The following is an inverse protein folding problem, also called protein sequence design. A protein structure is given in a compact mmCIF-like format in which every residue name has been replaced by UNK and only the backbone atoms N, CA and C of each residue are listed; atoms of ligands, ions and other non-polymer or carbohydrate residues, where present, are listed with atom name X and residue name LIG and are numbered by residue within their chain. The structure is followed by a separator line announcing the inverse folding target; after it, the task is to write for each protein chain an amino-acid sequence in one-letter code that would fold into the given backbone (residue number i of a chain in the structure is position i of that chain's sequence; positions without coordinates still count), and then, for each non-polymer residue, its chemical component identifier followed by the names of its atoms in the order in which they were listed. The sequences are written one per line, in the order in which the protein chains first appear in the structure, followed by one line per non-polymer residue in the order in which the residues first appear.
data_IF_543945919257
#
_entry.id   IF_543945919257
#
_cell.length_a   1.000
_cell.length_b   1.000
_cell.length_c   1.000
_cell.angle_alpha   90.00
_cell.angle_beta   90.00
_cell.angle_gamma   90.00
#
_symmetry.space_group_name_H-M   'P 1'
#
loop_
_entity.id
_entity.type
_entity.pdbx_description
1 polymer ?
#
# COMPACT_ATOMS: atom_id res chain seq x y z
N UNK A 1 -13.86 -6.32 3.04
CA UNK A 1 -13.04 -7.46 3.82
C UNK A 1 -14.08 -7.42 5.06
N UNK A 2 -14.48 -8.96 5.48
CA UNK A 2 -15.59 -9.17 6.41
C UNK A 2 -14.44 -9.02 8.14
N UNK A 3 -13.61 -9.43 7.95
CA UNK A 3 -12.48 -9.40 9.09
C UNK A 3 -11.39 -8.45 8.78
N UNK A 4 -11.69 -7.35 9.58
CA UNK A 4 -10.67 -6.33 9.57
C UNK A 4 -9.94 -6.46 10.87
N UNK A 5 -10.43 -7.30 11.94
CA UNK A 5 -8.72 -7.62 12.58
C UNK A 5 -8.02 -8.17 12.29
N UNK A 6 -8.40 -8.76 11.73
CA UNK A 6 -7.38 -10.33 10.70
C UNK A 6 -6.42 -9.48 9.35
N UNK A 7 -7.06 -8.47 9.42
CA UNK A 7 -6.11 -7.54 8.54
C UNK A 7 -4.69 -7.23 9.35
N UNK A 8 -4.56 -7.10 10.60
CA UNK A 8 -3.89 -7.03 11.25
C UNK A 8 -2.87 -7.73 12.16
N UNK A 9 -3.20 -9.03 11.47
CA UNK A 9 -2.49 -10.15 12.56
C UNK A 9 -1.15 -9.63 12.11
N UNK A 10 -0.60 -10.26 12.66
CA UNK A 10 1.30 -10.61 12.71
C UNK A 10 1.58 -12.17 13.70
N UNK A 11 2.87 -12.37 12.62
CA UNK A 11 3.45 -13.60 13.82
C UNK A 11 3.74 -13.93 14.81
N UNK A 12 4.90 -12.62 15.14
CA UNK A 12 5.48 -12.15 16.39
C UNK A 12 5.12 -10.83 16.77
N UNK A 13 3.92 -10.56 17.59
CA UNK A 13 3.11 -9.18 17.85
C UNK A 13 4.34 -9.14 19.25
N UNK A 14 4.52 -7.92 20.01
CA UNK A 14 4.52 -7.33 20.67
C UNK A 14 3.14 -7.34 21.72
N UNK A 15 3.23 -7.10 22.91
CA UNK A 15 2.39 -6.98 23.69
C UNK A 15 1.03 -5.55 23.70
N UNK A 16 2.10 -4.77 23.42
CA UNK A 16 1.54 -3.32 22.78
C UNK A 16 0.76 -3.45 21.05
N UNK A 17 1.23 -4.16 20.91
CA UNK A 17 0.68 -4.57 19.32
C UNK A 17 -1.10 -5.57 19.71
N UNK A 18 -0.78 -6.18 20.55
CA UNK A 18 -1.68 -7.65 20.88
C UNK A 18 -3.07 -6.84 21.37
N UNK A 19 -2.70 -5.76 22.82
CA UNK A 19 -3.72 -5.38 23.21
C UNK A 19 -4.16 -3.99 21.73
N UNK A 20 -3.49 -3.48 21.44
CA UNK A 20 -3.69 -2.36 20.24
C UNK A 20 -4.92 -3.07 19.35
N UNK A 21 -4.48 -4.25 18.79
CA UNK A 21 -5.24 -5.22 18.01
C UNK A 21 -7.03 -5.74 18.34
N UNK A 22 -6.19 -5.88 19.77
CA UNK A 22 -7.51 -6.69 20.58
C UNK A 22 -8.96 -5.77 20.60
N UNK A 23 -8.08 -4.41 20.63
CA UNK A 23 -9.26 -3.59 20.54
C UNK A 23 -10.43 -2.76 19.18
N UNK A 24 -9.67 -3.40 18.25
CA UNK A 24 -9.80 -3.15 16.80
C UNK A 24 -11.83 -3.83 16.49
N UNK A 25 -12.77 -3.61 16.22
CA UNK A 25 -13.74 -4.06 15.54
C UNK A 25 -13.31 -5.31 14.75
N UNK A 26 -13.82 -6.75 15.12
CA UNK A 26 -13.62 -7.43 13.53
C UNK A 26 -14.25 -7.11 12.44
N UNK A 27 -15.74 -6.32 12.48
CA UNK A 27 -15.80 -5.67 11.57
C UNK A 27 -16.29 -4.46 11.67
N UNK A 28 -15.67 -3.59 10.37
CA UNK A 28 -15.36 -2.10 10.46
C UNK A 28 -16.62 -1.54 9.08
N UNK A 29 -17.76 -1.03 9.90
CA UNK A 29 -18.62 -0.33 8.98
C UNK A 29 -18.31 0.96 9.53
N UNK A 30 -18.17 2.31 8.70
CA UNK A 30 -18.04 3.67 8.80
C UNK A 30 -17.43 4.54 7.75
N UNK A 31 -17.12 5.67 7.90
CA UNK A 31 -16.55 6.85 7.37
C UNK A 31 -14.85 6.37 6.61
N UNK A 32 -14.71 6.84 5.62
CA UNK A 32 -13.00 6.53 5.20
C UNK A 32 -12.22 7.22 6.18
N UNK A 33 -12.57 8.82 6.54
CA UNK A 33 -11.76 9.23 7.65
C UNK A 33 -11.47 8.38 8.93
N UNK A 34 -12.43 7.61 9.43
CA UNK A 34 -12.49 7.03 10.88
C UNK A 34 -11.50 5.86 10.46
N UNK A 35 -11.66 4.78 8.94
CA UNK A 35 -10.94 3.89 8.57
C UNK A 35 -8.98 4.40 8.63
N UNK A 36 -9.24 5.91 8.14
CA UNK A 36 -7.59 6.00 8.02
C UNK A 36 -7.10 6.36 9.67
N UNK A 37 -7.85 6.68 10.77
CA UNK A 37 -7.46 7.16 11.79
C UNK A 37 -7.50 6.03 12.65
N UNK A 38 -7.80 4.97 12.70
CA UNK A 38 -7.66 3.42 13.06
C UNK A 38 -6.34 2.78 12.57
N UNK A 39 -6.03 2.82 11.05
CA UNK A 39 -4.74 2.15 9.92
C UNK A 39 -3.48 2.90 10.57
N UNK A 40 -3.62 3.94 10.93
CA UNK A 40 -2.03 4.79 11.09
C UNK A 40 -1.57 4.38 12.62
N UNK A 41 -2.44 4.56 13.79
CA UNK A 41 -1.80 3.82 14.88
C UNK A 41 -1.26 2.52 14.84
N UNK A 42 -2.41 1.29 14.08
CA UNK A 42 -2.02 0.14 13.69
C UNK A 42 -0.91 -0.16 13.04
N UNK A 43 -0.51 0.76 11.90
CA UNK A 43 0.64 0.66 11.06
C UNK A 43 1.51 1.00 12.11
N UNK A 44 1.64 2.14 12.52
CA UNK A 44 2.91 2.48 13.99
C UNK A 44 3.26 1.58 14.73
N UNK A 45 2.21 1.02 15.10
CA UNK A 45 2.33 -0.11 16.43
C UNK A 45 2.76 -1.39 15.75
N UNK A 46 2.46 -1.96 14.28
CA UNK A 46 3.15 -2.42 13.63
C UNK A 46 4.46 -2.75 13.33
N UNK A 47 5.15 -1.06 12.74
CA UNK A 47 6.35 -1.07 12.82
C UNK A 47 7.29 -1.31 14.36
N UNK A 48 6.62 -0.91 14.88
CA UNK A 48 7.16 -0.75 16.55
C UNK A 48 7.59 -2.07 17.03
N UNK A 49 6.27 -3.04 16.98
CA UNK A 49 6.74 -4.47 17.28
C UNK A 49 7.59 -5.29 16.46
N UNK A 50 7.38 -5.13 14.68
CA UNK A 50 8.71 -5.90 13.98
C UNK A 50 10.12 -4.69 13.83
N UNK A 51 10.19 -3.81 14.51
CA UNK A 51 11.66 -3.16 15.09
C UNK A 51 11.88 -3.80 16.29
N UNK A 52 11.27 -3.78 17.19
CA UNK A 52 11.71 -4.94 18.31
C UNK A 52 12.27 -5.85 18.06
N UNK A 53 11.51 -6.75 16.76
CA UNK A 53 11.67 -8.06 16.69
C UNK A 53 13.11 -8.40 15.47
N UNK A 54 13.80 -7.01 15.25
CA UNK A 54 14.97 -7.12 14.37
C UNK A 54 14.03 -7.49 13.30
N UNK A 55 12.96 -7.44 12.51
CA UNK A 55 12.20 -7.52 11.04
C UNK A 55 11.82 -6.44 10.51
N UNK A 56 11.85 -6.15 9.28
CA UNK A 56 11.84 -5.14 8.29
C UNK A 56 10.06 -5.58 8.20
N UNK A 57 9.22 -4.18 7.87
CA UNK A 57 7.62 -4.33 7.85
C UNK A 57 7.94 -4.24 6.11
N UNK A 58 6.75 -4.92 6.16
CA UNK A 58 6.70 -5.44 4.69
C UNK A 58 5.57 -4.50 3.91
N UNK A 59 5.92 -4.27 2.61
CA UNK A 59 5.11 -3.45 1.93
C UNK A 59 3.47 -3.10 2.13
N UNK A 60 3.19 -4.32 2.71
CA UNK A 60 1.74 -4.49 2.85
C UNK A 60 1.00 -3.68 4.21
N UNK A 61 2.34 -4.08 4.93
CA UNK A 61 1.67 -3.18 6.48
C UNK A 61 2.27 -1.99 6.43
N UNK A 62 3.00 -1.38 5.78
CA UNK A 62 3.03 0.27 5.36
C UNK A 62 1.57 0.71 5.62
N UNK A 63 1.82 1.53 5.69
CA UNK A 63 -0.11 2.57 6.29
C UNK A 63 -0.18 2.90 4.60
N UNK A 64 0.54 3.60 4.08
CA UNK A 64 0.19 4.00 2.90
C UNK A 64 -0.48 2.42 1.98
N UNK A 65 0.01 1.65 1.87
CA UNK A 65 -0.32 0.34 1.40
C UNK A 65 -2.03 0.00 2.13
N UNK A 66 -1.87 0.23 3.24
CA UNK A 66 -3.51 -0.21 4.36
C UNK A 66 -3.92 0.77 3.96
N UNK A 67 -4.05 1.96 3.71
CA UNK A 67 -5.03 2.92 3.38
C UNK A 67 -5.64 2.69 1.88
N UNK A 68 -4.82 2.45 0.69
CA UNK A 68 -4.95 2.22 -0.32
C UNK A 68 -5.65 1.08 -0.64
N UNK A 69 -5.21 0.10 -0.01
CA UNK A 69 -6.20 -1.27 0.17
C UNK A 69 -8.02 -1.09 -0.07
N UNK A 70 -8.25 -0.08 0.72
CA UNK A 70 -9.34 -0.19 1.08
C UNK A 70 -10.13 1.45 0.15
N UNK A 71 -9.31 2.35 0.36
CA UNK A 71 -10.02 3.60 0.22
C UNK A 71 -8.70 3.78 -1.49
N UNK A 72 -8.00 3.14 -2.01
CA UNK A 72 -7.15 3.29 -3.51
C UNK A 72 -8.30 3.58 -4.86
N UNK A 73 -8.11 4.41 -5.49
CA UNK A 73 -8.98 4.23 -6.58
C UNK A 73 -9.01 3.03 -7.27
N UNK A 74 -9.93 2.13 -7.09
CA UNK A 74 -10.26 1.42 -8.05
C UNK A 74 -10.99 1.44 -9.40
N UNK A 75 -10.26 1.15 -10.57
CA UNK A 75 -10.18 0.95 -11.89
C UNK A 75 -10.74 0.03 -12.67
N UNK A 76 -12.36 -0.44 -12.61
CA UNK A 76 -12.72 -1.59 -13.54
C UNK A 76 -12.18 -1.56 -15.13
N UNK A 77 -11.12 -2.45 -15.42
CA UNK A 77 -11.10 -2.49 -16.43
C UNK A 77 -12.49 -3.61 -17.04
N UNK A 78 -13.28 -2.47 -17.12
CA UNK A 78 -14.30 -3.28 -18.26
C UNK A 78 -13.72 -3.57 -19.32
N UNK A 79 -12.92 -4.88 -19.87
CA UNK A 79 -12.47 -5.23 -21.18
C UNK A 79 -14.12 -5.05 -22.00
N UNK A 80 -14.83 -3.82 -22.36
CA UNK A 80 -15.74 -3.44 -23.47
C UNK A 80 -14.89 -3.87 -25.09
N UNK A 81 -14.48 -5.19 -25.48
CA UNK A 81 -14.02 -5.36 -26.83
C UNK A 81 -14.94 -5.07 -27.64
N UNK A 82 -14.87 -3.60 -28.40
CA UNK A 82 -15.71 -2.88 -29.27
C UNK A 82 -15.51 -4.03 -30.62
N UNK A 83 -16.04 -4.96 -30.54
CA UNK A 83 -16.01 -5.24 -32.42
C UNK A 83 -16.41 -4.06 -32.99
N UNK A 84 -15.97 -3.57 -33.67
CA UNK A 84 -16.26 -2.61 -35.06
C UNK A 84 -17.39 -1.23 -35.01
N UNK A 85 -17.15 -0.29 -34.74
CA UNK A 85 -16.85 1.06 -35.70
C UNK A 85 -15.84 1.90 -35.61
N UNK A 86 -14.87 2.04 -37.03
CA UNK A 86 -14.11 3.38 -36.61
C UNK A 86 -14.77 4.59 -36.47
N UNK A 87 -14.34 5.49 -35.64
CA UNK A 87 -14.13 6.79 -35.86
C UNK A 87 -12.78 6.80 -35.32
N UNK A 88 -11.13 7.12 -35.26
CA UNK A 88 -10.56 8.07 -34.67
C UNK A 88 -10.85 9.38 -34.57
N UNK A 89 -10.27 10.31 -33.20
CA UNK A 89 -8.62 10.80 -33.41
C UNK A 89 -8.01 10.57 -32.41
N UNK A 90 -6.79 10.85 -32.84
CA UNK A 90 -5.54 10.79 -31.87
C UNK A 90 -5.70 9.94 -30.47
N UNK A 91 -4.23 8.99 -31.17
CA UNK A 91 -3.67 8.58 -30.39
C UNK A 91 -2.98 9.43 -29.77
N UNK A 92 -3.37 9.94 -28.66
CA UNK A 92 -2.19 10.75 -27.45
C UNK A 92 -1.85 9.68 -26.91
N UNK A 93 -0.42 9.33 -27.19
CA UNK A 93 1.23 9.09 -26.74
C UNK A 93 0.53 8.77 -25.46
N UNK A 94 0.20 7.45 -24.67
CA UNK A 94 -0.11 6.97 -23.49
C UNK A 94 1.56 6.39 -22.82
N UNK A 95 2.01 7.48 -23.17
CA UNK A 95 3.44 6.96 -22.53
C UNK A 95 3.01 6.94 -20.57
N UNK A 96 3.01 5.26 -20.99
CA UNK A 96 2.87 4.19 -19.27
C UNK A 96 4.02 5.02 -18.58
N UNK A 97 4.22 6.35 -17.98
CA UNK A 97 4.87 6.45 -16.93
C UNK A 97 4.98 5.72 -15.84
N UNK A 98 5.13 4.71 -15.94
CA UNK A 98 5.80 3.78 -14.40
C UNK A 98 6.16 4.78 -13.38
N UNK A 99 5.22 5.26 -12.71
CA UNK A 99 5.21 5.44 -11.61
C UNK A 99 6.25 4.18 -10.43
N UNK A 100 7.28 4.59 -10.29
CA UNK A 100 8.18 3.27 -9.52
C UNK A 100 7.54 4.26 -7.88
N UNK A 101 6.64 3.20 -7.44
CA UNK A 101 5.85 3.87 -6.15
C UNK A 101 6.99 2.90 -4.68
N UNK A 102 7.93 3.35 -4.87
CA UNK A 102 9.44 3.09 -4.14
C UNK A 102 8.48 2.46 -2.74
N UNK A 103 9.27 1.64 -2.08
CA UNK A 103 8.32 1.49 -1.02
C UNK A 103 9.25 1.99 0.17
N UNK A 104 10.00 3.34 0.72
CA UNK A 104 11.31 3.77 0.98
C UNK A 104 11.12 3.61 2.22
N UNK A 105 12.16 2.75 2.55
CA UNK A 105 12.44 2.53 3.80
C UNK A 105 13.63 3.80 4.63
N UNK A 106 12.63 4.05 5.48
CA UNK A 106 12.94 5.37 6.04
C UNK A 106 14.37 5.31 7.13
N UNK A 107 15.60 4.35 6.25
CA UNK A 107 16.96 4.15 6.97
C UNK A 107 17.82 4.69 6.78
N UNK A 108 18.74 5.81 7.45
CA UNK A 108 19.90 6.70 7.13
C UNK A 108 20.75 6.30 6.45
N UNK A 109 20.98 7.22 5.40
CA UNK A 109 22.40 7.32 4.61
C UNK A 109 22.06 7.69 3.27
N UNK A 110 22.13 8.94 2.92
CA UNK A 110 22.08 9.54 1.58
C UNK A 110 22.45 8.08 0.50
N UNK A 111 22.23 7.66 -0.81
CA UNK A 111 22.52 7.28 -2.30
C UNK A 111 21.95 7.71 -3.38
N UNK A 112 22.47 8.94 -3.97
CA UNK A 112 21.86 9.15 -4.98
C UNK A 112 22.17 7.89 -6.27
N UNK A 113 20.90 7.03 -6.44
CA UNK A 113 20.77 6.57 -7.62
C UNK A 113 20.73 7.16 -8.63
N UNK A 114 21.67 7.19 -9.18
CA UNK A 114 21.99 7.37 -10.87
C UNK A 114 21.91 6.71 -11.60
N UNK A 115 21.06 6.67 -12.65
CA UNK A 115 20.56 5.75 -13.28
C UNK A 115 21.72 5.55 -14.62
N UNK A 116 22.48 3.64 -14.78
CA UNK A 116 23.27 3.34 -15.62
C UNK A 116 23.33 4.61 -16.76
N UNK A 117 24.05 5.30 -17.47
CA UNK A 117 24.42 5.62 -18.92
C UNK A 117 24.77 4.09 -19.66
N UNK A 118 23.64 3.91 -20.83
CA UNK A 118 23.67 3.15 -21.73
C UNK A 118 25.13 3.67 -22.56
N UNK A 119 26.02 2.29 -22.95
CA UNK A 119 27.61 3.23 -23.43
C UNK A 119 27.32 1.64 -25.11
N UNK A 120 26.64 2.54 -25.52
CA UNK A 120 26.68 1.75 -27.33
C UNK A 120 28.02 1.65 -27.88
N UNK A 121 28.44 0.42 -28.33
CA UNK A 121 29.76 -0.07 -28.85
C UNK A 121 29.52 -0.33 -30.08
#
# INVERSE_FOLDING_TARGET
DTDFAGQFEIARETEGYSMLRSSLPRVFVGKPDDLKRMVRPMCDEAKRSMKINGLTLPPWRKNRYMQAKWLGPYRRTTSYSPATVISSPAVSNFSVKCRYVGFDSAGDGGRLFAPPAAKMR
#
